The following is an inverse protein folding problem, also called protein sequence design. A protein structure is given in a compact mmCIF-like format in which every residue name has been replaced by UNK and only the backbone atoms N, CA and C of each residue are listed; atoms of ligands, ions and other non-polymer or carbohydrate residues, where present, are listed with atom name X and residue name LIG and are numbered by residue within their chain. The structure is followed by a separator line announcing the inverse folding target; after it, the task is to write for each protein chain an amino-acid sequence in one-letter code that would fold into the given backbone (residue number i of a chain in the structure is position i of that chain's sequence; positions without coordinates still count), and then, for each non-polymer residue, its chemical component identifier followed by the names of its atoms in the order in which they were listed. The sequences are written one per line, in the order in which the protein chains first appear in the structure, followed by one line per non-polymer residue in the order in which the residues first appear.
data_IF_684987314245
#
_entry.id   IF_684987314245
#
_cell.length_a   1.000
_cell.length_b   1.000
_cell.length_c   1.000
_cell.angle_alpha   90.00
_cell.angle_beta   90.00
_cell.angle_gamma   90.00
#
_symmetry.space_group_name_H-M   'P 1'
#
loop_
_entity.id
_entity.type
_entity.pdbx_description
1 polymer ?
#
# COMPACT_ATOMS: atom_id res chain seq x y z
N UNK A 1 7.34 5.98 -16.83
CA UNK A 1 7.32 7.18 -17.46
C UNK A 1 8.80 7.96 -17.31
N UNK A 2 8.96 8.55 -16.00
CA UNK A 2 10.26 8.99 -15.32
C UNK A 2 11.70 7.84 -15.71
N UNK A 3 11.68 6.91 -15.60
CA UNK A 3 12.46 5.73 -15.88
C UNK A 3 13.38 6.17 -17.41
N UNK A 4 12.00 5.98 -18.16
CA UNK A 4 12.25 6.30 -19.43
C UNK A 4 12.55 7.21 -19.81
N UNK A 5 12.18 8.31 -19.83
CA UNK A 5 12.64 9.92 -20.17
C UNK A 5 13.95 9.97 -19.76
N UNK A 6 14.36 9.13 -17.97
CA UNK A 6 15.87 9.87 -17.61
C UNK A 6 17.12 9.35 -18.11
N UNK A 7 16.63 7.72 -18.47
CA UNK A 7 17.88 6.81 -18.51
C UNK A 7 17.51 6.06 -20.45
N UNK A 8 16.69 7.00 -20.78
CA UNK A 8 16.55 6.55 -22.59
C UNK A 8 16.71 5.08 -22.96
N UNK A 9 15.57 4.74 -22.09
CA UNK A 9 15.35 2.99 -22.39
C UNK A 9 13.96 2.75 -22.68
N UNK A 10 13.35 1.92 -23.10
CA UNK A 10 11.92 1.81 -23.75
C UNK A 10 11.22 1.70 -22.28
N UNK A 11 9.90 2.54 -22.29
CA UNK A 11 8.66 2.38 -21.14
C UNK A 11 8.71 0.99 -21.22
N UNK A 12 8.62 -0.29 -22.03
CA UNK A 12 8.18 -1.36 -21.59
C UNK A 12 9.04 -2.20 -20.81
N UNK A 13 10.34 -1.76 -20.91
CA UNK A 13 11.80 -2.19 -20.72
C UNK A 13 12.08 -1.64 -19.26
N UNK A 14 11.57 -0.60 -18.97
CA UNK A 14 12.23 -0.09 -17.76
C UNK A 14 12.03 -0.46 -16.58
N UNK A 15 11.11 -1.53 -15.87
CA UNK A 15 11.05 -2.34 -14.55
C UNK A 15 12.11 -3.11 -15.19
N UNK A 16 12.22 -4.14 -16.27
CA UNK A 16 13.29 -4.96 -16.35
C UNK A 16 14.57 -4.69 -15.65
N UNK A 17 15.00 -3.50 -16.55
CA UNK A 17 16.51 -2.68 -16.42
C UNK A 17 16.40 -2.21 -14.96
N UNK A 18 16.22 -1.55 -14.56
CA UNK A 18 16.07 -1.26 -12.92
C UNK A 18 16.36 -2.28 -11.98
N UNK A 19 15.75 -3.55 -12.21
CA UNK A 19 15.85 -4.64 -11.77
C UNK A 19 17.35 -5.17 -11.57
N UNK A 20 17.38 -4.89 -13.02
CA UNK A 20 18.90 -5.97 -13.55
C UNK A 20 20.13 -4.91 -13.25
N UNK A 21 20.25 -3.49 -12.64
CA UNK A 21 21.04 -2.69 -12.67
C UNK A 21 19.99 -1.68 -11.62
N UNK A 22 20.75 -1.74 -10.33
CA UNK A 22 20.08 -0.65 -9.11
C UNK A 22 20.84 0.51 -9.09
N UNK A 23 22.26 0.61 -10.07
CA UNK A 23 22.33 2.53 -9.97
C UNK A 23 21.75 3.14 -10.24
N UNK A 24 20.46 2.84 -12.07
CA UNK A 24 19.41 3.85 -12.38
C UNK A 24 18.86 4.15 -11.43
N UNK A 25 18.56 3.92 -10.15
CA UNK A 25 17.40 4.27 -9.23
C UNK A 25 18.10 5.42 -8.69
N UNK A 26 19.53 6.06 -8.91
CA UNK A 26 20.02 7.26 -8.22
C UNK A 26 19.43 8.63 -9.28
N UNK A 27 18.58 8.21 -10.12
CA UNK A 27 18.88 9.40 -11.45
C UNK A 27 17.26 9.54 -11.25
N UNK A 28 16.11 8.73 -10.41
CA UNK A 28 14.85 8.84 -10.09
C UNK A 28 14.28 9.46 -8.90
N UNK A 29 13.55 10.61 -9.15
CA UNK A 29 13.29 10.68 -7.95
C UNK A 29 11.86 11.08 -8.15
N UNK A 30 10.54 11.12 -8.74
CA UNK A 30 9.61 11.40 -8.65
C UNK A 30 8.89 10.51 -7.30
N UNK A 31 9.01 9.07 -7.43
CA UNK A 31 8.65 8.00 -6.43
C UNK A 31 9.07 8.55 -5.29
N UNK A 32 10.43 9.12 -4.58
CA UNK A 32 10.80 9.57 -3.82
C UNK A 32 9.74 11.27 -3.02
N UNK A 33 9.63 11.94 -4.34
CA UNK A 33 9.46 12.84 -4.10
C UNK A 33 7.39 13.07 -3.93
N UNK A 34 7.36 11.96 -4.27
CA UNK A 34 5.55 11.23 -4.07
C UNK A 34 5.57 10.93 -2.75
N UNK A 35 6.38 10.12 -2.02
CA UNK A 35 6.69 9.73 -0.54
C UNK A 35 7.16 11.12 0.15
N UNK A 36 7.54 12.37 -0.37
CA UNK A 36 7.49 12.88 0.72
C UNK A 36 6.47 13.95 0.76
N UNK A 37 5.39 13.83 -0.73
CA UNK A 37 3.73 14.94 -0.38
C UNK A 37 3.06 13.96 0.88
N UNK A 38 3.64 12.62 0.72
CA UNK A 38 2.46 11.82 1.44
C UNK A 38 2.93 11.96 2.83
N UNK A 39 4.41 11.96 2.96
CA UNK A 39 4.11 12.33 4.67
C UNK A 39 4.64 13.88 5.09
N UNK A 40 4.50 14.59 4.31
CA UNK A 40 3.87 16.04 4.92
C UNK A 40 2.48 15.91 4.82
N UNK A 41 1.22 15.33 3.93
CA UNK A 41 0.24 15.26 4.18
C UNK A 41 -0.55 15.85 5.58
N UNK A 42 -0.76 17.15 6.34
CA UNK A 42 -1.30 17.46 7.45
C UNK A 42 -2.65 16.89 7.81
N UNK A 43 -3.36 16.49 6.95
CA UNK A 43 -4.19 15.30 7.25
C UNK A 43 -4.17 13.75 7.02
N UNK A 44 -2.80 12.96 6.99
CA UNK A 44 -2.51 12.11 6.94
C UNK A 44 -2.12 11.68 8.21
N UNK A 45 -2.40 10.72 9.00
CA UNK A 45 -1.55 9.31 9.68
C UNK A 45 -1.19 8.20 9.17
N UNK A 46 -0.14 7.99 9.62
CA UNK A 46 0.14 6.96 9.04
C UNK A 46 1.00 5.91 10.49
N UNK A 47 0.02 5.08 10.20
CA UNK A 47 -0.21 3.50 11.36
C UNK A 47 0.88 2.91 11.29
N UNK A 48 1.50 2.60 12.48
CA UNK A 48 2.52 1.71 12.95
C UNK A 48 1.40 0.64 13.43
N UNK A 49 2.64 -0.82 12.90
CA UNK A 49 1.43 -2.45 13.11
C UNK A 49 1.71 -2.13 14.43
N UNK A 50 0.81 -3.02 15.47
CA UNK A 50 1.76 -2.85 16.75
C UNK A 50 0.91 -4.78 17.38
N UNK A 51 1.78 -5.53 17.69
CA UNK A 51 1.50 -7.02 18.02
C UNK A 51 -0.03 -7.39 17.97
N UNK A 52 -0.89 -6.93 19.00
CA UNK A 52 -2.11 -6.76 18.79
C UNK A 52 -2.75 -6.90 17.60
N UNK A 53 -2.46 -5.79 16.95
CA UNK A 53 -2.76 -5.27 15.69
C UNK A 53 -2.36 -6.99 14.49
N UNK A 54 -1.25 -7.31 14.41
CA UNK A 54 -0.70 -8.46 14.16
C UNK A 54 -1.92 -9.84 14.62
N UNK A 55 -1.76 -10.08 15.41
CA UNK A 55 -2.42 -11.01 16.38
C UNK A 55 -3.99 -11.29 15.80
N UNK A 56 -4.78 -9.75 15.84
CA UNK A 56 -6.12 -9.77 14.84
C UNK A 56 -5.92 -9.56 13.72
N UNK A 57 -4.56 -9.28 12.49
CA UNK A 57 -4.80 -9.94 11.25
C UNK A 57 -4.57 -11.44 11.21
N UNK A 58 -4.44 -12.25 11.95
CA UNK A 58 -3.70 -13.40 11.96
C UNK A 58 -5.30 -14.31 11.53
N UNK A 59 -6.68 -13.78 12.80
CA UNK A 59 -7.94 -13.88 12.87
C UNK A 59 -8.71 -13.66 11.81
N UNK A 60 -8.59 -12.52 11.44
CA UNK A 60 -9.17 -11.95 10.25
C UNK A 60 -8.91 -12.86 9.32
N UNK A 61 -7.98 -12.77 9.00
CA UNK A 61 -7.13 -13.89 7.28
C UNK A 61 -7.66 -14.68 7.35
N UNK A 62 -7.84 -15.81 8.96
CA UNK A 62 -8.91 -17.22 8.66
C UNK A 62 -10.07 -16.80 8.41
N UNK A 63 -10.89 -15.95 8.81
CA UNK A 63 -12.12 -15.92 9.01
C UNK A 63 -12.59 -15.62 7.40
N UNK A 64 -11.67 -14.40 7.17
CA UNK A 64 -12.59 -13.88 5.95
C UNK A 64 -11.83 -14.05 4.68
N UNK A 65 -11.23 -14.57 4.57
CA UNK A 65 -9.92 -15.25 3.60
C UNK A 65 -9.27 -14.30 2.89
N UNK A 66 -8.46 -13.38 3.48
CA UNK A 66 -7.75 -11.88 3.04
C UNK A 66 -6.40 -12.52 2.90
N UNK A 67 -5.43 -11.72 1.87
CA UNK A 67 -4.15 -12.36 2.44
C UNK A 67 -3.70 -11.33 3.76
N UNK A 68 -2.27 -12.07 4.11
CA UNK A 68 -1.94 -11.41 5.43
C UNK A 68 -1.77 -10.03 5.41
N UNK A 69 -1.32 -9.06 4.44
CA UNK A 69 -0.91 -7.86 3.99
C UNK A 69 -2.60 -7.33 4.45
N UNK A 70 -3.38 -7.75 3.32
CA UNK A 70 -5.09 -7.17 3.49
C UNK A 70 -5.47 -7.02 4.93
N UNK A 71 -5.31 -8.77 5.38
CA UNK A 71 -5.59 -8.66 6.86
C UNK A 71 -4.93 -7.84 7.74
N UNK A 72 -4.04 -7.40 7.50
CA UNK A 72 -3.28 -6.29 8.88
C UNK A 72 -4.25 -4.52 8.26
N UNK A 73 -4.39 -4.34 7.58
CA UNK A 73 -5.22 -3.13 7.17
C UNK A 73 -6.43 -3.39 7.68
N UNK A 74 -7.48 -4.33 7.60
CA UNK A 74 -8.88 -4.38 8.22
C UNK A 74 -8.75 -4.83 10.00
N UNK A 75 -7.56 -5.22 10.50
CA UNK A 75 -7.21 -5.57 12.29
C UNK A 75 -6.58 -4.57 12.12
N UNK A 76 -5.67 -3.67 11.71
CA UNK A 76 -5.28 -2.36 12.24
C UNK A 76 -6.91 -1.30 12.31
N UNK A 77 -7.89 -1.36 11.59
CA UNK A 77 -8.58 -0.60 11.47
C UNK A 77 -9.43 -0.93 12.14
N UNK A 78 -10.01 -2.29 12.77
CA UNK A 78 -10.55 -2.85 13.89
C UNK A 78 -10.44 -2.38 15.36
N UNK A 79 -9.29 -2.31 15.28
CA UNK A 79 -8.34 -1.91 16.44
C UNK A 79 -8.57 -0.62 16.90
N UNK A 80 -8.62 0.32 15.80
CA UNK A 80 -8.91 1.67 15.52
C UNK A 80 -10.80 2.13 15.62
N UNK A 81 -11.61 1.12 15.73
CA UNK A 81 -12.61 1.39 15.20
C UNK A 81 -12.92 2.21 14.43
N UNK A 82 -12.13 2.04 12.91
CA UNK A 82 -12.60 2.53 11.52
C UNK A 82 -13.45 1.86 10.84
N UNK A 83 -14.71 2.41 10.36
CA UNK A 83 -15.41 1.54 9.45
C UNK A 83 -15.65 1.29 8.31
N UNK A 84 -14.35 2.69 7.29
CA UNK A 84 -14.60 3.29 6.00
C UNK A 84 -13.14 3.12 5.48
N UNK A 85 -13.16 1.72 4.49
CA UNK A 85 -12.27 2.19 4.25
C UNK A 85 -11.84 2.02 1.90
N UNK A 86 -11.17 3.12 1.68
CA UNK A 86 -11.12 3.44 0.66
C UNK A 86 -9.80 2.71 -0.33
N UNK A 87 -10.80 1.53 -1.06
CA UNK A 87 -10.05 0.88 -1.39
C UNK A 87 -10.97 0.41 -3.21
N UNK A 88 -9.74 0.00 -4.16
CA UNK A 88 -10.63 -0.66 -5.35
C UNK A 88 -10.84 -1.82 -5.25
N UNK A 89 -9.82 -2.87 -3.85
CA UNK A 89 -9.99 -4.54 -3.83
C UNK A 89 -11.40 -4.88 -3.69
N UNK A 90 -12.43 -5.46 -3.77
CA UNK A 90 -13.53 -6.10 -3.92
C UNK A 90 -13.43 -7.25 -2.23
N UNK A 91 -11.98 -7.77 -2.31
CA UNK A 91 -11.82 -8.34 -0.99
C UNK A 91 -12.44 -8.13 -0.02
N UNK A 92 -12.16 -6.48 0.75
CA UNK A 92 -12.86 -6.24 1.40
C UNK A 92 -14.30 -6.09 1.85
N UNK A 93 -14.70 -6.40 0.62
CA UNK A 93 -16.27 -6.08 0.83
C UNK A 93 -16.42 -7.82 1.41
N UNK A 94 -15.88 -8.62 1.77
CA UNK A 94 -15.88 -10.06 2.87
C UNK A 94 -15.89 -9.50 4.11
N UNK A 95 -15.72 -8.40 4.44
CA UNK A 95 -15.49 -7.77 6.10
C UNK A 95 -16.44 -7.20 6.31
N UNK A 96 -16.96 -7.92 7.42
CA UNK A 96 -18.65 -7.23 7.52
C UNK A 96 -18.53 -6.13 8.30
N UNK A 97 -17.41 -5.89 9.18
CA UNK A 97 -17.66 -4.51 9.89
C UNK A 97 -17.11 -2.85 8.98
N UNK A 98 -16.21 -3.20 7.68
CA UNK A 98 -16.05 -2.25 6.74
C UNK A 98 -16.93 -1.89 5.67
N UNK A 99 -17.29 -0.41 5.22
CA UNK A 99 -17.80 -0.18 4.36
C UNK A 99 -16.68 0.38 3.75
N UNK A 100 -16.98 -0.67 2.34
CA UNK A 100 -15.81 0.08 1.06
C UNK A 100 -16.15 1.45 0.75
N UNK A 101 -15.63 2.40 0.31
CA UNK A 101 -15.47 3.49 -0.87
C UNK A 101 -14.48 3.16 -1.93
N UNK A 102 -15.10 3.63 -2.98
CA UNK A 102 -14.06 3.56 -4.29
C UNK A 102 -13.87 4.63 -4.65
N UNK A 103 -12.61 5.18 -4.72
CA UNK A 103 -12.03 6.54 -5.45
C UNK A 103 -11.86 6.39 -7.04
#
# INVERSE_FOLDING_TARGET
MEASNKLGIPLKKAVDTLKGDPHGFAALEASWNNIKKIQNMSNLTILGISPVMFKEAVEISKADKLLPHDATHAAAMKTMNLKHIATSDADFERVDFLKVWRP
#
